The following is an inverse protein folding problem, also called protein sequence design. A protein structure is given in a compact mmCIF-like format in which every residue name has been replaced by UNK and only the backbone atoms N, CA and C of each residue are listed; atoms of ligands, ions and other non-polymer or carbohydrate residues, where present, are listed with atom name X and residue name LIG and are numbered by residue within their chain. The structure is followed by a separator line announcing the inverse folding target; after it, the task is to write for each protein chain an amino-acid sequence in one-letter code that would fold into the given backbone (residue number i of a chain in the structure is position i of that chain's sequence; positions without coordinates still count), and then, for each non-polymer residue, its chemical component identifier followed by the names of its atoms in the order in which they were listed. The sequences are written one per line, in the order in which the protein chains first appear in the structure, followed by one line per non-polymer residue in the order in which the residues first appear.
data_IF_803818619504
#
_entry.id   IF_803818619504
#
_cell.length_a   1.000
_cell.length_b   1.000
_cell.length_c   1.000
_cell.angle_alpha   90.00
_cell.angle_beta   90.00
_cell.angle_gamma   90.00
#
_symmetry.space_group_name_H-M   'P 1'
#
loop_
_entity.id
_entity.type
_entity.pdbx_description
1 polymer ?
#
# COMPACT_ATOMS: atom_id res chain seq x y z
N UNK A 1 -15.73 18.61 15.71
CA UNK A 1 -15.71 17.88 14.67
C UNK A 1 -14.76 16.53 14.82
N UNK A 2 -15.33 15.30 14.44
CA UNK A 2 -14.47 14.19 15.21
C UNK A 2 -12.45 14.12 14.51
N UNK A 3 -11.49 14.08 15.50
CA UNK A 3 -10.32 14.12 14.68
C UNK A 3 -10.04 12.79 13.88
N UNK A 4 -11.26 12.21 13.33
CA UNK A 4 -11.20 11.25 12.76
C UNK A 4 -11.57 12.31 11.11
N UNK A 5 -12.54 12.65 11.10
CA UNK A 5 -12.63 14.09 9.84
C UNK A 5 -11.41 14.81 9.67
N UNK A 6 -10.40 15.33 10.40
CA UNK A 6 -9.22 16.12 10.00
C UNK A 6 -8.70 15.15 9.48
N UNK A 7 -8.16 13.66 10.19
CA UNK A 7 -7.31 12.91 9.40
C UNK A 7 -7.53 13.00 7.96
N UNK A 8 -8.46 12.70 7.51
CA UNK A 8 -8.92 12.23 6.59
C UNK A 8 -9.02 13.34 5.40
N UNK A 9 -9.27 14.54 5.95
CA UNK A 9 -8.91 15.94 5.72
C UNK A 9 -7.56 16.33 5.37
N UNK A 10 -6.51 15.65 6.00
CA UNK A 10 -4.84 15.60 6.14
C UNK A 10 -4.63 14.15 5.28
N UNK A 11 -5.42 13.58 4.73
CA UNK A 11 -5.51 12.08 3.72
C UNK A 11 -5.25 12.87 2.20
N UNK A 12 -6.29 13.66 1.98
CA UNK A 12 -6.68 14.28 0.67
C UNK A 12 -6.20 15.23 0.40
N UNK A 13 -5.38 16.09 1.82
CA UNK A 13 -4.42 17.01 1.88
C UNK A 13 -2.95 16.15 1.36
N UNK A 14 -2.81 15.35 1.84
CA UNK A 14 -1.47 14.62 1.47
C UNK A 14 -1.03 14.27 0.20
N UNK A 15 -2.06 13.65 0.11
CA UNK A 15 -2.41 13.58 -1.76
C UNK A 15 -1.83 14.60 -2.66
N UNK A 16 -2.56 15.74 -2.07
CA UNK A 16 -2.75 16.91 -3.15
C UNK A 16 -1.06 18.15 -2.92
N UNK A 17 -0.41 17.34 -1.86
CA UNK A 17 0.57 17.96 -1.57
C UNK A 17 1.65 17.39 -1.77
N UNK A 18 1.63 16.15 -2.20
CA UNK A 18 2.44 15.53 -3.00
C UNK A 18 3.04 15.76 -4.47
N UNK A 19 1.34 15.92 -5.34
CA UNK A 19 1.63 16.61 -6.35
C UNK A 19 2.18 17.62 -6.84
N UNK A 20 1.94 18.80 -5.88
CA UNK A 20 2.64 20.10 -5.54
C UNK A 20 4.06 19.88 -5.39
N UNK A 21 4.68 19.26 -4.66
CA UNK A 21 5.92 18.95 -4.58
C UNK A 21 7.29 19.06 -5.75
N UNK A 22 6.43 17.74 -6.23
CA UNK A 22 7.32 17.21 -7.44
C UNK A 22 7.49 18.37 -8.80
N UNK A 23 6.72 18.97 -8.88
CA UNK A 23 6.08 20.36 -9.38
C UNK A 23 7.78 21.16 -9.47
N UNK A 24 8.43 21.51 -8.04
CA UNK A 24 9.14 22.23 -7.64
C UNK A 24 10.85 22.34 -7.55
N UNK A 25 10.50 20.79 -7.69
CA UNK A 25 12.34 20.79 -7.91
C UNK A 25 13.35 20.38 -9.43
N UNK A 26 12.76 21.24 -10.08
CA UNK A 26 13.23 21.48 -11.54
C UNK A 26 13.63 22.85 -12.09
N UNK A 27 14.54 23.53 -10.74
CA UNK A 27 15.06 24.72 -12.10
C UNK A 27 16.04 24.94 -10.94
N UNK A 28 17.29 24.37 -11.41
CA UNK A 28 18.36 24.87 -10.63
C UNK A 28 19.50 24.49 -11.39
N UNK A 29 19.28 24.68 -12.85
CA UNK A 29 20.35 24.65 -14.06
C UNK A 29 21.59 25.67 -13.63
N UNK A 30 22.39 25.57 -13.07
CA UNK A 30 23.79 25.53 -13.55
C UNK A 30 24.19 27.45 -14.23
N UNK A 31 25.32 27.91 -13.33
CA UNK A 31 25.92 29.02 -14.21
C UNK A 31 25.91 29.19 -15.60
N UNK A 32 26.03 30.09 -16.62
CA UNK A 32 26.28 29.78 -17.59
C UNK A 32 27.14 31.65 -17.88
N UNK A 33 28.48 31.30 -19.11
CA UNK A 33 29.01 32.92 -19.40
C UNK A 33 28.44 32.59 -20.58
N UNK A 34 28.04 34.31 -20.60
CA UNK A 34 28.00 35.33 -22.35
C UNK A 34 29.17 34.87 -23.07
N UNK A 35 28.83 34.96 -24.18
CA UNK A 35 28.76 35.60 -25.18
C UNK A 35 28.57 35.99 -26.74
N UNK A 36 28.34 36.25 -27.32
CA UNK A 36 28.41 36.41 -28.83
C UNK A 36 27.65 36.02 -29.88
N UNK A 37 26.90 36.58 -30.81
CA UNK A 37 26.54 36.21 -32.22
C UNK A 37 25.27 36.85 -32.46
N UNK A 38 24.66 38.12 -33.20
CA UNK A 38 23.64 38.28 -34.04
C UNK A 38 23.64 37.57 -35.18
N UNK A 39 22.64 37.55 -35.77
CA UNK A 39 22.02 37.35 -37.09
C UNK A 39 20.62 36.39 -37.64
N UNK A 40 19.87 36.74 -38.01
CA UNK A 40 19.15 36.18 -39.10
C UNK A 40 18.89 34.70 -38.53
N UNK A 41 17.30 34.45 -37.99
CA UNK A 41 15.78 33.76 -38.89
C UNK A 41 14.90 34.19 -38.24
N UNK A 42 14.01 34.53 -39.17
CA UNK A 42 12.85 34.83 -39.28
C UNK A 42 12.52 33.33 -39.53
N UNK A 43 12.14 32.30 -39.14
CA UNK A 43 11.38 30.87 -39.38
C UNK A 43 10.94 30.35 -38.31
N UNK A 44 9.64 30.01 -38.17
CA UNK A 44 9.03 29.22 -37.27
C UNK A 44 8.78 29.46 -35.67
N UNK A 45 7.53 30.05 -36.28
CA UNK A 45 6.41 29.90 -35.03
C UNK A 45 5.23 29.27 -35.57
N UNK A 46 5.49 28.24 -35.57
CA UNK A 46 4.25 27.18 -35.49
C UNK A 46 4.25 25.80 -35.60
N UNK A 47 4.99 25.07 -34.55
CA UNK A 47 4.96 23.65 -34.18
C UNK A 47 5.04 23.36 -32.70
N UNK A 48 3.82 23.55 -32.00
CA UNK A 48 3.69 23.72 -30.57
C UNK A 48 2.42 23.40 -30.48
N UNK A 49 1.04 22.89 -31.46
CA UNK A 49 -0.48 22.49 -31.07
C UNK A 49 -0.48 21.71 -32.23
N UNK A 50 0.47 20.46 -32.62
CA UNK A 50 0.04 19.52 -32.87
C UNK A 50 1.03 18.03 -32.37
N UNK A 51 0.71 17.97 -31.09
CA UNK A 51 1.34 16.74 -30.77
C UNK A 51 0.39 16.43 -29.37
N UNK A 52 -0.99 16.69 -29.24
CA UNK A 52 -1.75 16.18 -28.21
C UNK A 52 -3.40 15.63 -28.82
N UNK A 53 -3.03 15.08 -30.32
CA UNK A 53 -4.14 14.08 -30.97
C UNK A 53 -3.12 13.54 -31.10
N UNK A 54 -3.53 12.00 -30.90
CA UNK A 54 -3.46 10.61 -31.15
C UNK A 54 -2.48 10.12 -30.33
N UNK A 55 -3.00 10.07 -29.03
CA UNK A 55 -2.77 8.74 -28.05
C UNK A 55 -4.55 8.41 -27.68
N UNK A 56 -4.67 7.65 -28.45
CA UNK A 56 -5.89 6.69 -28.98
C UNK A 56 -6.42 5.91 -27.36
N UNK A 57 -6.98 6.39 -26.35
CA UNK A 57 -7.43 6.23 -25.06
C UNK A 57 -7.80 5.05 -25.29
N UNK A 58 -7.15 3.79 -25.26
CA UNK A 58 -8.09 2.74 -25.71
C UNK A 58 -9.27 2.91 -24.57
N UNK A 59 -10.84 2.25 -25.56
CA UNK A 59 -12.15 1.65 -24.64
C UNK A 59 -11.31 1.68 -23.30
N UNK A 60 -11.88 2.33 -22.22
CA UNK A 60 -12.09 1.95 -21.08
C UNK A 60 -12.58 0.31 -20.38
N UNK A 61 -11.14 -0.72 -20.34
CA UNK A 61 -11.52 -2.03 -20.41
C UNK A 61 -13.23 -2.63 -19.64
N UNK A 62 -14.20 -2.40 -20.18
CA UNK A 62 -15.53 -3.12 -19.17
C UNK A 62 -15.40 -3.66 -18.16
N UNK A 63 -14.11 -4.71 -17.92
CA UNK A 63 -13.63 -5.68 -17.17
C UNK A 63 -13.44 -4.61 -15.61
N UNK A 64 -12.86 -3.49 -15.69
CA UNK A 64 -12.71 -2.21 -14.94
C UNK A 64 -14.26 -2.29 -13.88
N UNK A 65 -15.59 -2.20 -14.35
CA UNK A 65 -16.86 -2.02 -13.97
C UNK A 65 -16.98 -3.28 -12.94
N UNK A 66 -16.27 -4.20 -12.46
CA UNK A 66 -16.53 -4.93 -11.43
C UNK A 66 -15.63 -5.18 -10.46
N UNK A 67 -14.24 -4.33 -10.86
CA UNK A 67 -13.73 -3.97 -9.27
C UNK A 67 -13.96 -3.12 -8.41
N UNK A 68 -14.19 -3.33 -7.19
CA UNK A 68 -14.67 -2.36 -5.60
C UNK A 68 -13.82 -1.80 -4.86
N UNK A 69 -12.03 -2.05 -5.38
CA UNK A 69 -11.13 -1.56 -4.26
C UNK A 69 -9.88 -1.59 -5.25
N UNK A 70 -9.10 -0.20 -4.32
CA UNK A 70 -7.94 0.22 -4.77
C UNK A 70 -7.20 -0.20 -3.72
N UNK A 71 -6.01 -0.73 -3.77
CA UNK A 71 -5.04 -0.87 -2.75
C UNK A 71 -4.71 0.18 -2.26
N UNK A 72 -4.70 0.94 -0.91
CA UNK A 72 -3.89 2.50 -0.14
C UNK A 72 -2.76 2.30 0.75
N UNK A 73 -3.04 1.29 1.47
CA UNK A 73 -1.49 1.25 2.19
C UNK A 73 -1.92 0.01 2.85
N UNK A 74 -1.14 -0.33 4.04
CA UNK A 74 -1.12 -1.27 5.28
C UNK A 74 -1.87 -0.46 6.75
N UNK A 75 -2.25 -1.05 7.84
CA UNK A 75 -2.62 -0.86 9.49
C UNK A 75 -1.84 -1.61 9.73
N UNK A 76 -1.25 -1.01 11.28
CA UNK A 76 -0.70 -1.71 11.97
C UNK A 76 -1.24 -1.77 13.29
N UNK A 77 -1.52 -2.63 14.07
CA UNK A 77 -2.09 -2.57 15.56
C UNK A 77 -1.88 -3.49 16.57
N UNK A 78 -1.67 -2.93 17.49
CA UNK A 78 -1.09 -3.22 18.82
C UNK A 78 -2.28 -3.44 19.99
N UNK A 79 -2.85 -4.59 19.84
CA UNK A 79 -3.83 -4.76 20.48
C UNK A 79 -3.29 -5.64 22.13
N UNK A 80 -4.30 -5.15 22.97
CA UNK A 80 -4.06 -5.65 24.76
C UNK A 80 -4.31 -6.85 24.55
N UNK A 81 -4.50 -7.64 23.95
CA UNK A 81 -5.11 -9.21 24.08
C UNK A 81 -3.81 -10.18 24.66
N UNK A 82 -4.29 -11.59 25.44
CA UNK A 82 -2.92 -12.46 25.62
C UNK A 82 -2.42 -12.72 24.14
N UNK A 83 -3.16 -12.41 23.17
CA UNK A 83 -2.72 -13.57 21.95
C UNK A 83 -1.61 -11.98 21.61
N UNK A 84 -2.11 -11.02 21.74
CA UNK A 84 -1.65 -9.46 21.00
C UNK A 84 -0.71 -9.97 22.05
N UNK A 85 0.22 -9.97 23.11
CA UNK A 85 1.20 -9.52 24.81
C UNK A 85 2.06 -10.93 23.49
N UNK A 86 1.44 -12.02 23.78
CA UNK A 86 2.45 -12.88 23.29
C UNK A 86 2.88 -13.04 21.55
N UNK A 87 2.26 -12.34 20.66
CA UNK A 87 3.25 -12.07 19.56
C UNK A 87 4.16 -10.99 19.12
N UNK A 88 3.74 -9.88 20.47
CA UNK A 88 4.51 -8.50 20.55
C UNK A 88 5.83 -9.45 21.17
N UNK A 89 5.89 -9.91 22.29
CA UNK A 89 7.02 -10.43 22.97
C UNK A 89 7.84 -11.12 21.95
N UNK A 90 7.07 -12.07 21.17
CA UNK A 90 8.04 -13.11 19.85
C UNK A 90 8.73 -12.43 19.52
N UNK A 91 7.70 -11.01 18.44
CA UNK A 91 8.31 -9.99 17.43
C UNK A 91 9.20 -9.51 18.12
N UNK A 92 9.59 -9.03 19.16
CA UNK A 92 10.23 -8.10 19.89
C UNK A 92 9.93 -6.71 19.43
N UNK A 93 8.23 -6.61 19.10
CA UNK A 93 7.95 -5.22 18.34
C UNK A 93 6.61 -5.01 19.49
N UNK A 94 5.88 -4.12 18.99
CA UNK A 94 4.79 -3.17 19.39
C UNK A 94 3.89 -3.81 19.03
N UNK A 95 3.61 -4.04 17.51
CA UNK A 95 2.72 -4.91 17.01
C UNK A 95 2.86 -5.85 16.63
N UNK A 96 1.22 -6.08 16.72
CA UNK A 96 0.92 -7.44 16.96
C UNK A 96 0.07 -7.82 15.72
N UNK A 97 -0.33 -6.90 14.63
CA UNK A 97 -1.87 -7.56 13.47
C UNK A 97 -1.44 -6.58 12.48
N UNK A 98 -1.49 -7.11 11.14
CA UNK A 98 -1.62 -6.04 9.99
C UNK A 98 -2.66 -6.24 9.25
N UNK A 99 -3.53 -5.19 8.58
CA UNK A 99 -4.04 -5.25 7.51
C UNK A 99 -4.25 -4.68 6.60
N UNK A 100 -4.59 -4.92 5.36
CA UNK A 100 -4.66 -3.79 4.03
C UNK A 100 -5.51 -2.59 4.07
N UNK A 101 -5.14 -1.66 3.73
CA UNK A 101 -6.19 -0.99 3.49
C UNK A 101 -6.76 -0.62 2.68
N UNK A 102 -7.91 -0.85 1.77
CA UNK A 102 -8.87 -0.68 0.54
C UNK A 102 -9.19 0.61 0.79
N UNK A 103 -9.83 1.52 -0.43
CA UNK A 103 -10.74 2.46 -0.73
C UNK A 103 -11.29 1.95 -2.02
N UNK A 104 -12.74 2.29 -2.11
CA UNK A 104 -13.86 2.01 -2.89
C UNK A 104 -13.16 2.91 -3.94
N UNK A 105 -13.52 2.39 -5.53
CA UNK A 105 -12.86 2.77 -6.67
C UNK A 105 -14.13 3.89 -7.13
N UNK A 106 -14.99 3.75 -6.36
CA UNK A 106 -16.48 4.70 -6.69
C UNK A 106 -16.59 6.20 -5.72
N UNK A 107 -15.96 5.31 -4.85
CA UNK A 107 -15.75 6.58 -3.40
C UNK A 107 -14.74 6.35 -2.91
N UNK A 108 -14.02 7.44 -2.87
CA UNK A 108 -12.40 7.17 -2.22
C UNK A 108 -12.26 7.48 -0.67
N UNK A 109 -13.74 7.99 -0.27
CA UNK A 109 -13.59 8.43 1.24
C UNK A 109 -14.28 7.47 1.97
N UNK A 110 -14.50 5.92 1.24
CA UNK A 110 -14.88 4.86 1.59
C UNK A 110 -14.31 3.56 1.93
N UNK A 111 -13.38 3.51 3.02
CA UNK A 111 -12.14 2.61 3.27
C UNK A 111 -12.49 1.83 4.06
N UNK A 112 -12.20 0.82 3.94
CA UNK A 112 -11.81 -1.15 4.14
C UNK A 112 -10.51 -1.27 4.85
N UNK A 113 -10.82 -2.35 5.85
CA UNK A 113 -9.42 -3.52 6.32
C UNK A 113 -9.74 -4.26 5.45
N UNK A 114 -8.89 -4.78 5.01
CA UNK A 114 -9.08 -6.62 4.41
C UNK A 114 -7.37 -7.17 5.38
N UNK A 115 -8.39 -8.68 5.73
CA UNK A 115 -6.74 -8.86 6.98
C UNK A 115 -7.62 -10.44 7.57
N UNK A 116 -6.56 -11.08 7.96
CA UNK A 116 -6.72 -12.70 8.72
C UNK A 116 -6.73 -12.33 9.81
N UNK A 117 -7.99 -12.23 10.39
CA UNK A 117 -8.30 -12.56 11.66
C UNK A 117 -8.30 -14.75 12.48
N UNK A 118 -8.82 -14.32 13.38
CA UNK A 118 -9.00 -16.04 13.95
C UNK A 118 -10.00 -16.65 13.02
N UNK A 119 -10.79 -15.84 12.84
CA UNK A 119 -12.25 -16.71 12.13
C UNK A 119 -12.16 -16.59 10.76
N UNK A 120 -11.08 -16.34 10.09
CA UNK A 120 -10.51 -16.25 8.60
C UNK A 120 -10.54 -14.85 7.82
N UNK A 121 -9.77 -15.02 6.73
CA UNK A 121 -9.94 -13.89 6.17
C UNK A 121 -11.52 -13.30 5.58
N UNK A 122 -11.13 -11.29 6.36
CA UNK A 122 -12.24 -10.81 5.93
C UNK A 122 -11.96 -9.32 5.06
N UNK A 123 -13.34 -8.54 5.24
CA UNK A 123 -13.00 -7.00 4.72
C UNK A 123 -14.10 -6.74 5.62
N UNK A 124 -13.59 -5.55 5.95
CA UNK A 124 -14.43 -4.41 6.91
C UNK A 124 -14.26 -3.30 7.13
N UNK A 125 -15.35 -2.70 7.24
CA UNK A 125 -15.18 -0.81 6.93
C UNK A 125 -14.15 -0.98 8.14
N UNK A 126 -13.51 0.23 7.22
CA UNK A 126 -12.67 1.05 8.08
C UNK A 126 -13.06 1.33 9.52
N UNK A 127 -13.91 2.19 9.31
CA UNK A 127 -14.30 3.00 10.57
C UNK A 127 -14.83 2.00 11.68
N UNK A 128 -15.20 1.22 11.53
CA UNK A 128 -15.88 -0.05 12.30
C UNK A 128 -15.02 -0.86 13.10
N UNK A 129 -13.47 -0.91 12.38
CA UNK A 129 -12.69 -1.08 12.85
C UNK A 129 -11.66 -0.63 13.98
N UNK A 130 -11.82 0.67 13.36
CA UNK A 130 -10.88 1.39 14.13
C UNK A 130 -11.98 1.84 15.57
N UNK A 131 -13.38 1.88 15.50
CA UNK A 131 -13.99 2.31 16.63
C UNK A 131 -14.06 1.30 17.59
N UNK A 132 -13.93 -0.03 17.29
CA UNK A 132 -14.20 -1.09 17.83
C UNK A 132 -12.28 -2.18 18.24
N UNK A 133 -11.84 -1.27 17.70
CA UNK A 133 -10.45 -2.37 17.94
C UNK A 133 -10.04 -2.02 19.65
N UNK A 134 -9.41 -2.74 20.71
CA UNK A 134 -9.37 -2.91 21.77
C UNK A 134 -7.71 -2.92 21.60
N UNK A 135 -7.47 -1.37 21.35
CA UNK A 135 -5.50 -1.27 21.29
C UNK A 135 -4.90 0.23 20.75
N UNK A 136 -3.96 0.01 20.36
CA UNK A 136 -3.56 1.00 19.45
C UNK A 136 -3.29 0.67 17.87
N UNK A 137 -3.92 1.90 16.98
CA UNK A 137 -3.94 1.65 15.37
C UNK A 137 -3.07 3.08 14.57
N UNK A 138 -2.06 2.07 14.00
CA UNK A 138 -1.14 3.23 13.08
C UNK A 138 -1.59 2.85 11.67
N UNK A 139 -0.95 3.71 10.58
CA UNK A 139 -1.11 2.87 9.19
C UNK A 139 0.13 3.86 8.42
N UNK A 140 -0.10 3.09 7.48
CA UNK A 140 1.07 3.65 6.33
C UNK A 140 0.80 3.60 4.99
N UNK A 141 0.73 4.83 4.09
CA UNK A 141 -0.19 4.46 2.64
C UNK A 141 1.25 4.02 1.75
N UNK A 142 0.72 3.64 0.78
CA UNK A 142 1.71 3.22 -0.17
C UNK A 142 1.41 4.35 -1.29
N UNK A 143 2.36 4.75 -1.46
CA UNK A 143 2.38 6.25 -3.23
C UNK A 143 3.54 4.79 -4.11
N UNK A 144 2.80 5.26 -5.16
CA UNK A 144 3.30 4.95 -6.55
C UNK A 144 3.83 6.14 -7.08
N UNK A 145 5.27 6.66 -6.65
CA UNK A 145 6.05 7.75 -7.27
C UNK A 145 6.38 7.97 -8.65
N UNK A 146 5.90 6.94 -9.60
CA UNK A 146 6.27 7.17 -10.97
C UNK A 146 5.37 6.79 -12.03
N UNK A 147 3.56 6.76 -10.99
CA UNK A 147 2.34 6.81 -11.26
C UNK A 147 2.22 5.55 -12.52
N UNK A 148 2.99 5.01 -12.71
CA UNK A 148 2.97 4.14 -13.92
C UNK A 148 2.35 2.41 -13.32
N UNK A 149 1.28 3.37 -12.83
CA UNK A 149 0.01 1.52 -12.07
C UNK A 149 -0.31 1.21 -13.49
N UNK A 150 0.29 -0.21 -13.09
CA UNK A 150 0.36 -1.22 -14.17
C UNK A 150 -0.16 -2.47 -12.97
N UNK A 151 0.77 -2.69 -11.73
CA UNK A 151 0.64 -3.62 -11.02
C UNK A 151 -0.31 -3.44 -10.29
N UNK A 152 -0.76 -2.46 -9.48
CA UNK A 152 -1.52 -2.25 -8.45
C UNK A 152 -3.23 -1.94 -8.68
N UNK A 153 -3.35 -2.59 -9.98
CA UNK A 153 -4.87 -2.35 -10.82
C UNK A 153 -6.34 -2.78 -9.84
N UNK A 154 -6.78 -2.33 -10.34
CA UNK A 154 -8.08 -2.67 -9.48
C UNK A 154 -8.67 -4.14 -9.39
N UNK A 155 -8.38 -4.41 -10.67
CA UNK A 155 -8.37 -6.11 -11.26
C UNK A 155 -7.57 -6.94 -10.24
N UNK A 156 -6.53 -6.83 -10.59
CA UNK A 156 -5.33 -7.79 -9.59
C UNK A 156 -5.99 -7.65 -8.37
N UNK A 157 -6.11 -6.70 -7.66
CA UNK A 157 -6.44 -6.04 -6.09
C UNK A 157 -8.10 -7.38 -6.01
N UNK A 158 -8.84 -6.99 -6.55
CA UNK A 158 -10.18 -7.49 -6.69
C UNK A 158 -9.98 -9.67 -7.01
N UNK A 159 -9.33 -10.25 -7.77
CA UNK A 159 -8.68 -11.12 -7.95
C UNK A 159 -8.08 -11.77 -6.89
N UNK A 160 -7.29 -11.09 -6.29
CA UNK A 160 -6.56 -11.44 -4.79
C UNK A 160 -7.19 -11.53 -4.04
N UNK A 161 -8.13 -10.66 -3.41
CA UNK A 161 -9.35 -10.86 -2.80
C UNK A 161 -10.14 -11.75 -2.80
N UNK A 162 -10.94 -12.07 -3.86
CA UNK A 162 -12.08 -13.25 -4.19
C UNK A 162 -10.53 -14.43 -4.03
N UNK A 163 -9.75 -14.54 -4.55
CA UNK A 163 -8.73 -15.90 -4.14
C UNK A 163 -9.00 -15.90 -2.56
N UNK A 164 -8.75 -15.11 -1.71
CA UNK A 164 -8.55 -15.27 -0.08
C UNK A 164 -9.57 -15.08 0.65
N UNK A 165 -10.86 -14.65 0.05
CA UNK A 165 -11.83 -14.21 1.10
C UNK A 165 -12.61 -15.18 1.58
N UNK A 166 -12.70 -15.45 2.68
CA UNK A 166 -13.13 -16.45 3.97
C UNK A 166 -12.57 -17.71 3.95
N UNK A 167 -10.73 -17.43 2.98
CA UNK A 167 -9.72 -18.66 3.65
C UNK A 167 -10.03 -18.47 5.52
N UNK A 168 -9.41 -19.77 5.88
CA UNK A 168 -9.82 -19.64 7.30
C UNK A 168 -8.45 -19.72 7.57
N UNK A 169 -7.99 -19.34 8.76
CA UNK A 169 -6.95 -18.70 9.77
C UNK A 169 -6.12 -19.87 10.31
N UNK A 170 -4.50 -19.65 9.85
CA UNK A 170 -3.60 -20.26 10.26
C UNK A 170 -3.84 -20.22 11.94
N UNK A 171 -4.14 -21.43 12.51
CA UNK A 171 -4.41 -21.56 13.85
C UNK A 171 -2.65 -22.10 14.66
N UNK A 172 -2.25 -22.22 13.52
CA UNK A 172 -0.79 -22.84 14.41
C UNK A 172 0.36 -21.87 14.95
N UNK A 173 0.35 -22.21 16.02
CA UNK A 173 1.50 -20.91 16.54
C UNK A 173 2.86 -21.10 15.95
N UNK A 174 2.98 -21.96 15.95
CA UNK A 174 4.48 -22.96 15.48
C UNK A 174 4.94 -22.09 14.13
N UNK A 175 3.85 -21.93 13.26
CA UNK A 175 4.28 -20.82 12.03
C UNK A 175 4.58 -19.70 12.12
N UNK A 176 4.06 -19.16 13.44
CA UNK A 176 4.78 -17.98 13.81
C UNK A 176 5.79 -17.78 14.33
N UNK A 177 6.25 -18.94 14.88
CA UNK A 177 7.40 -19.18 15.78
C UNK A 177 8.80 -19.05 14.27
N UNK A 178 8.24 -20.22 13.40
CA UNK A 178 9.55 -20.84 12.47
C UNK A 178 9.30 -19.44 11.56
N UNK A 179 8.42 -18.13 11.49
CA UNK A 179 8.25 -16.97 10.74
C UNK A 179 9.42 -16.44 11.28
N UNK A 180 9.84 -16.24 12.51
CA UNK A 180 10.44 -15.26 13.51
C UNK A 180 11.79 -15.72 13.11
N UNK A 181 12.41 -16.91 12.84
CA UNK A 181 13.29 -17.65 12.20
C UNK A 181 13.63 -17.50 11.06
N UNK A 182 12.15 -17.02 9.85
CA UNK A 182 12.70 -17.42 8.32
C UNK A 182 12.85 -18.61 7.92
N UNK A 183 11.84 -19.63 8.99
CA UNK A 183 12.20 -20.74 8.39
C UNK A 183 11.03 -21.63 7.52
N UNK A 184 10.21 -20.20 7.58
CA UNK A 184 8.74 -21.14 6.98
C UNK A 184 9.23 -21.25 5.07
N UNK A 185 8.88 -22.00 4.08
CA UNK A 185 9.07 -22.27 2.93
C UNK A 185 7.79 -22.27 2.40
N UNK A 186 7.65 -21.47 1.31
CA UNK A 186 6.34 -21.55 0.04
C UNK A 186 5.83 -23.12 -0.20
N UNK A 187 6.34 -24.07 0.41
CA UNK A 187 5.51 -25.68 -0.03
C UNK A 187 4.41 -25.25 1.36
N UNK A 188 4.30 -24.20 2.49
CA UNK A 188 2.91 -24.79 3.13
C UNK A 188 1.70 -24.53 2.36
N UNK A 189 0.73 -25.88 2.47
CA UNK A 189 -0.63 -25.90 2.40
C UNK A 189 -1.08 -24.65 2.17
N UNK A 190 -1.88 -23.77 0.84
CA UNK A 190 -2.56 -22.98 1.20
C UNK A 190 -3.83 -22.51 1.96
N UNK A 191 -4.05 -23.38 2.34
CA UNK A 191 -5.63 -23.82 3.03
C UNK A 191 -5.64 -22.74 4.24
N UNK A 192 -4.46 -22.35 4.76
CA UNK A 192 -4.44 -21.11 5.87
C UNK A 192 -3.36 -19.93 5.51
N UNK A 193 -3.90 -18.76 5.96
CA UNK A 193 -3.13 -17.68 6.00
C UNK A 193 -3.11 -16.79 7.12
N UNK A 194 -2.20 -16.41 7.88
CA UNK A 194 -1.81 -15.91 9.10
C UNK A 194 -1.91 -13.95 8.46
N UNK A 195 -2.32 -12.99 9.52
CA UNK A 195 -2.42 -11.90 8.80
C UNK A 195 -1.29 -10.94 8.45
N UNK A 196 0.31 -11.30 8.32
CA UNK A 196 1.25 -10.63 8.05
C UNK A 196 1.68 -11.40 6.79
N UNK A 197 1.21 -12.65 6.75
CA UNK A 197 1.76 -13.44 5.52
C UNK A 197 0.27 -12.74 4.39
N UNK A 198 -0.48 -12.52 4.77
CA UNK A 198 -1.72 -12.20 3.99
C UNK A 198 -1.20 -10.90 3.22
N UNK A 199 -1.27 -10.08 3.96
CA UNK A 199 -0.56 -8.63 3.41
C UNK A 199 0.72 -9.01 2.80
N UNK A 200 1.75 -9.67 2.87
CA UNK A 200 2.98 -10.00 2.22
C UNK A 200 2.80 -10.65 1.08
N UNK A 201 1.81 -11.46 0.91
CA UNK A 201 1.18 -11.96 -0.30
C UNK A 201 0.87 -11.40 -1.31
N UNK A 202 -0.38 -10.46 -0.67
CA UNK A 202 -1.13 -9.64 -1.78
C UNK A 202 -0.18 -8.26 -2.06
N UNK A 203 1.32 -7.95 -1.45
CA UNK A 203 2.26 -7.01 -1.85
C UNK A 203 2.69 -7.59 -2.55
N UNK A 204 3.40 -8.73 -2.45
CA UNK A 204 3.88 -9.31 -3.63
C UNK A 204 3.39 -9.98 -4.81
N UNK A 205 2.45 -10.15 -4.68
CA UNK A 205 1.66 -10.64 -6.17
C UNK A 205 1.29 -9.73 -6.42
N UNK A 206 1.31 -8.00 -6.26
CA UNK A 206 1.16 -7.39 -7.07
C UNK A 206 2.81 -6.48 -7.23
N UNK A 207 3.52 -7.10 -7.12
CA UNK A 207 4.70 -6.38 -7.18
C UNK A 207 5.14 -5.40 -6.79
N UNK A 208 4.78 -5.23 -5.42
CA UNK A 208 5.30 -3.90 -4.31
C UNK A 208 5.74 -4.03 -3.56
N UNK A 209 6.21 -5.30 -3.17
CA UNK A 209 7.37 -5.66 -2.20
C UNK A 209 8.61 -6.83 -2.98
N UNK A 210 9.85 -6.77 -2.47
CA UNK A 210 10.61 -7.37 -3.26
C UNK A 210 10.26 -9.13 -2.86
N UNK A 211 10.48 -9.90 -3.89
CA UNK A 211 10.66 -11.78 -4.03
C UNK A 211 12.32 -12.02 -3.49
N UNK A 212 12.61 -11.27 -2.55
CA UNK A 212 14.30 -11.76 -2.63
C UNK A 212 14.66 -13.17 -2.08
N UNK A 213 13.69 -14.30 -2.42
CA UNK A 213 13.81 -15.31 -1.14
C UNK A 213 13.15 -15.73 -0.25
N UNK A 214 12.52 -14.44 0.05
CA UNK A 214 11.70 -14.39 1.71
C UNK A 214 10.36 -14.99 0.94
N UNK A 215 9.95 -15.88 1.48
CA UNK A 215 8.41 -16.48 1.23
C UNK A 215 7.57 -15.37 2.24
N UNK A 216 6.28 -15.01 1.97
CA UNK A 216 5.32 -14.65 2.19
C UNK A 216 5.01 -14.88 3.69
N UNK A 217 5.46 -15.75 4.04
CA UNK A 217 4.76 -16.84 5.49
C UNK A 217 5.87 -16.45 6.29
N UNK A 218 6.94 -15.81 6.14
CA UNK A 218 8.47 -15.37 6.84
C UNK A 218 8.58 -13.87 7.36
N UNK A 219 6.98 -13.25 6.69
CA UNK A 219 7.04 -11.47 7.13
C UNK A 219 6.46 -11.61 8.64
N UNK A 220 6.46 -10.67 9.23
CA UNK A 220 6.16 -10.20 10.22
C UNK A 220 5.23 -9.10 10.27
N UNK A 221 4.35 -8.78 11.45
CA UNK A 221 3.58 -7.31 11.48
C UNK A 221 4.40 -6.50 11.34
N UNK A 222 5.73 -7.00 12.35
CA UNK A 222 6.79 -5.68 12.70
C UNK A 222 7.69 -4.99 11.61
N UNK A 223 7.58 -6.00 10.32
CA UNK A 223 8.45 -5.76 9.39
C UNK A 223 8.03 -4.55 8.39
N UNK A 224 6.48 -4.53 9.04
CA UNK A 224 5.76 -3.16 7.92
C UNK A 224 6.03 -1.83 8.98
N UNK A 225 6.67 -1.63 9.85
CA UNK A 225 6.74 -0.90 10.61
C UNK A 225 8.15 0.27 10.30
N UNK A 226 8.26 1.57 10.61
CA UNK A 226 8.92 2.84 10.12
C UNK A 226 10.23 2.03 10.57
N UNK A 227 10.69 1.36 11.57
CA UNK A 227 11.88 0.99 12.05
C UNK A 227 12.42 -0.16 11.12
N UNK A 228 11.54 -1.27 10.84
CA UNK A 228 12.08 -2.74 9.94
C UNK A 228 12.38 -1.92 8.82
N UNK A 229 10.70 -1.82 8.12
CA UNK A 229 10.65 -1.36 6.50
C UNK A 229 10.51 -2.77 5.68
N UNK A 230 9.37 -3.23 5.48
CA UNK A 230 9.97 -3.85 4.17
C UNK A 230 10.38 -3.51 2.70
N UNK A 231 11.25 -3.97 2.17
CA UNK A 231 11.91 -3.62 0.54
C UNK A 231 10.75 -3.28 -0.42
N UNK A 232 10.79 -2.67 -0.83
CA UNK A 232 9.77 -1.87 -1.73
C UNK A 232 10.37 -2.18 -3.01
N UNK A 233 9.65 -2.52 -3.94
CA UNK A 233 10.42 -2.57 -5.60
C UNK A 233 10.60 -1.12 -5.97
N UNK A 234 11.38 -0.81 -6.89
CA UNK A 234 11.35 0.98 -7.48
C UNK A 234 10.20 1.29 -8.12
N UNK A 235 9.77 2.18 -7.35
CA UNK A 235 8.95 3.59 -7.76
C UNK A 235 7.59 3.21 -6.71
N UNK A 236 8.10 2.18 -5.52
CA UNK A 236 7.18 2.22 -4.37
C UNK A 236 7.53 2.96 -2.88
N UNK A 237 7.06 4.06 -2.15
CA UNK A 237 7.30 4.16 -0.49
C UNK A 237 5.93 3.33 0.06
N UNK A 238 6.32 3.79 1.12
CA UNK A 238 5.56 3.54 2.61
C UNK A 238 5.63 4.57 3.15
N UNK A 239 4.71 5.75 3.29
CA UNK A 239 4.98 6.66 4.58
C UNK A 239 4.87 6.64 5.29
N UNK A 240 5.60 7.57 6.35
CA UNK A 240 5.95 7.03 7.43
C UNK A 240 4.16 6.75 8.42
N UNK A 241 4.33 5.90 9.15
CA UNK A 241 3.37 5.61 10.63
C UNK A 241 2.74 6.70 10.84
N UNK A 242 1.09 6.76 10.43
CA UNK A 242 0.07 7.67 11.23
C UNK A 242 -0.37 7.32 12.18
N UNK A 243 -0.35 7.81 13.31
CA UNK A 243 -1.23 7.09 14.76
C UNK A 243 -2.48 7.91 14.26
N UNK A 244 -3.38 6.74 14.99
CA UNK A 244 -4.83 7.05 14.73
C UNK A 244 -5.50 7.08 15.78
N UNK A 245 -5.08 5.89 16.99
CA UNK A 245 -5.47 5.77 18.46
C UNK A 245 -4.74 4.87 18.84
#
# INVERSE_FOLDING_TARGET
MSTYQENLKRFTYICLSFTSITFSTEVQARDLPRNYGDEDRDANVAFATASLKNNSVGDPDESAKDSKYNLIGVALFSGDSFTSHAIKTATHSNVSHIGIILSDINDKDKLYCFESIKSGVRIIPWDSEVSDYHGKISYRLLLDVNESITNTTPKRVKDFITEYDRKPYTKNPITLIKAVYGKNSDKSNPSTVFCSELAAKMLMDLDIIQKDNKAASNYLPSDFQNSKGVRLNQGFILTPEIVVK
#
